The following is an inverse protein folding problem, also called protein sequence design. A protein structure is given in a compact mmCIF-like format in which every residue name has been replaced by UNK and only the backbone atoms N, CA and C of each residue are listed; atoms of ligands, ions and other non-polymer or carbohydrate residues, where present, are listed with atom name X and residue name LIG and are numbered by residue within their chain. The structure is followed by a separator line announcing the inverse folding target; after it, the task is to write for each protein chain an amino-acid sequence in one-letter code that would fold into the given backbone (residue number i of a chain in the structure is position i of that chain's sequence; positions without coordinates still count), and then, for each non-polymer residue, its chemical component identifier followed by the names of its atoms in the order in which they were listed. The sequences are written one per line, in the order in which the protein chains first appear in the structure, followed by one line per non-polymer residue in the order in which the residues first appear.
data_IF_126178566654
#
_entry.id   IF_126178566654
#
_cell.length_a   1.000
_cell.length_b   1.000
_cell.length_c   1.000
_cell.angle_alpha   90.00
_cell.angle_beta   90.00
_cell.angle_gamma   90.00
#
_symmetry.space_group_name_H-M   'P 1'
#
loop_
_entity.id
_entity.type
_entity.pdbx_description
1 polymer ?
#
# COMPACT_ATOMS: atom_id res chain seq x y z
N UNK A 1 22.45 -5.90 -5.61
CA UNK A 1 21.01 -6.85 -6.09
C UNK A 1 21.00 -5.94 -7.49
N UNK A 2 21.07 -7.01 -8.53
CA UNK A 2 21.30 -6.34 -10.01
C UNK A 2 20.10 -7.33 -10.65
N UNK A 3 19.22 -6.63 -11.32
CA UNK A 3 17.58 -7.30 -12.29
C UNK A 3 18.12 -6.42 -13.49
N UNK A 4 17.56 -7.43 -14.51
CA UNK A 4 17.39 -7.44 -15.99
C UNK A 4 16.19 -7.50 -16.20
N UNK A 5 15.59 -6.56 -16.98
CA UNK A 5 14.01 -7.06 -17.65
C UNK A 5 13.78 -5.51 -18.49
N UNK A 6 12.58 -4.99 -18.53
CA UNK A 6 12.14 -3.67 -19.17
C UNK A 6 11.43 -3.25 -17.76
N UNK A 7 11.95 -1.97 -17.45
CA UNK A 7 11.80 -1.10 -16.29
C UNK A 7 10.85 0.43 -17.19
N UNK A 8 9.87 0.60 -16.61
CA UNK A 8 8.72 1.53 -16.68
C UNK A 8 9.27 2.58 -15.54
N UNK A 9 9.22 4.17 -15.81
CA UNK A 9 9.11 4.78 -14.33
C UNK A 9 8.91 6.00 -14.70
N UNK A 10 8.71 6.69 -14.01
CA UNK A 10 8.27 8.44 -14.31
C UNK A 10 9.40 9.17 -13.36
N UNK A 11 10.60 9.71 -13.89
CA UNK A 11 11.48 10.08 -13.20
C UNK A 11 11.29 11.49 -12.68
N UNK A 12 10.24 12.41 -13.68
CA UNK A 12 9.69 14.05 -12.91
C UNK A 12 8.16 13.55 -13.42
N UNK A 13 7.66 14.82 -12.95
CA UNK A 13 6.17 15.10 -13.49
C UNK A 13 5.70 15.29 -14.55
N UNK A 14 5.16 14.16 -16.05
CA UNK A 14 5.10 14.32 -16.93
C UNK A 14 6.28 13.68 -17.68
N UNK A 15 7.11 13.16 -17.19
CA UNK A 15 8.23 12.55 -18.13
C UNK A 15 7.69 10.79 -17.59
N UNK A 16 7.73 10.18 -18.91
CA UNK A 16 7.86 8.73 -18.56
C UNK A 16 9.11 8.31 -19.60
N UNK A 17 9.73 7.04 -18.72
CA UNK A 17 10.95 6.86 -19.12
C UNK A 17 10.65 5.00 -19.47
N UNK A 18 11.48 4.60 -20.21
CA UNK A 18 11.11 3.30 -20.76
C UNK A 18 12.56 2.44 -20.64
N UNK A 19 12.84 1.56 -20.48
CA UNK A 19 14.33 1.18 -20.74
C UNK A 19 14.19 -0.09 -20.80
N UNK A 20 14.54 -0.79 -22.00
CA UNK A 20 14.38 -1.84 -22.55
C UNK A 20 15.28 -2.64 -22.24
N UNK A 21 15.31 -4.26 -21.48
CA UNK A 21 16.43 -5.49 -21.46
C UNK A 21 17.68 -4.55 -20.68
N UNK A 22 18.07 -3.17 -20.17
CA UNK A 22 18.54 -2.69 -19.24
C UNK A 22 19.10 -3.98 -18.39
N UNK A 23 20.05 -3.66 -17.51
CA UNK A 23 20.63 -3.76 -15.96
C UNK A 23 19.66 -2.51 -14.84
N UNK A 24 18.92 -2.76 -14.16
CA UNK A 24 18.95 -2.19 -12.79
C UNK A 24 19.97 -2.46 -12.27
N UNK A 25 21.21 -1.87 -11.32
CA UNK A 25 21.84 -1.92 -9.94
C UNK A 25 21.05 -1.17 -8.59
N UNK A 26 21.02 -2.10 -7.67
CA UNK A 26 20.77 -1.65 -6.31
C UNK A 26 21.43 -2.11 -5.17
N UNK A 27 22.01 -0.85 -4.58
CA UNK A 27 23.19 -1.26 -3.44
C UNK A 27 22.39 -0.67 -2.62
N UNK A 28 22.23 -1.68 -1.13
CA UNK A 28 21.56 -1.00 -0.23
C UNK A 28 19.81 -1.20 -0.51
N UNK A 29 19.76 0.43 0.04
CA UNK A 29 18.01 0.70 -0.46
C UNK A 29 18.40 1.68 -1.59
N UNK A 30 19.45 1.58 -2.44
CA UNK A 30 19.15 3.08 -3.25
C UNK A 30 19.42 2.13 -4.55
N UNK A 31 18.59 2.96 -6.28
CA UNK A 31 18.90 2.74 -7.06
C UNK A 31 20.70 3.23 -8.11
N UNK A 32 21.51 2.50 -7.69
CA UNK A 32 23.15 2.79 -8.08
C UNK A 32 23.07 3.33 -9.66
N UNK A 33 21.77 2.91 -10.63
CA UNK A 33 22.10 3.21 -12.35
C UNK A 33 21.47 1.87 -12.59
N UNK A 34 20.83 2.23 -13.76
CA UNK A 34 20.56 1.58 -15.02
C UNK A 34 21.79 1.77 -16.34
N UNK A 35 21.65 0.31 -16.43
CA UNK A 35 23.22 0.30 -17.86
C UNK A 35 22.38 -0.76 -19.13
N UNK A 36 22.74 -0.38 -20.29
CA UNK A 36 22.77 -1.15 -21.34
C UNK A 36 23.48 -2.08 -21.02
N UNK A 37 24.62 -2.48 -20.68
CA UNK A 37 26.10 -3.60 -20.43
C UNK A 37 26.01 -3.63 -18.49
N UNK A 38 26.19 -4.51 -18.11
CA UNK A 38 26.97 -4.31 -16.61
C UNK A 38 27.87 -3.92 -16.93
N UNK A 39 28.50 -2.74 -15.86
CA UNK A 39 29.56 -2.50 -15.57
C UNK A 39 31.02 -3.57 -15.25
N UNK A 40 31.88 -3.42 -14.94
CA UNK A 40 32.95 -4.35 -15.14
C UNK A 40 33.16 -4.80 -13.10
N UNK A 41 32.69 -3.67 -12.49
CA UNK A 41 32.57 -3.81 -11.28
C UNK A 41 31.74 -4.97 -10.49
N UNK A 42 30.61 -4.86 -11.42
CA UNK A 42 29.49 -5.51 -10.97
C UNK A 42 29.40 -7.07 -11.97
N UNK A 43 30.69 -7.24 -12.46
CA UNK A 43 31.14 -8.55 -13.24
C UNK A 43 30.86 -9.48 -12.20
N UNK A 44 29.99 -10.90 -12.32
CA UNK A 44 30.35 -12.23 -11.91
C UNK A 44 29.20 -12.26 -10.56
N UNK A 45 28.33 -11.01 -10.04
CA UNK A 45 27.76 -10.92 -9.33
C UNK A 45 26.35 -11.27 -9.93
N UNK A 46 25.01 -12.13 -8.80
CA UNK A 46 23.93 -13.02 -9.59
C UNK A 46 23.08 -11.64 -9.80
N UNK A 47 22.90 -12.42 -11.49
CA UNK A 47 21.52 -11.40 -11.60
C UNK A 47 20.08 -12.19 -11.70
N UNK A 48 19.12 -11.11 -11.14
CA UNK A 48 17.23 -11.74 -11.57
C UNK A 48 17.14 -11.31 -13.07
N UNK A 49 16.82 -12.27 -14.09
CA UNK A 49 16.27 -11.69 -14.88
C UNK A 49 15.15 -11.88 -14.96
N UNK A 50 14.19 -11.19 -15.36
CA UNK A 50 12.70 -11.24 -15.57
C UNK A 50 12.21 -11.07 -17.43
N UNK A 51 13.11 -11.28 -17.85
CA UNK A 51 12.61 -11.54 -19.39
C UNK A 51 12.08 -10.42 -19.82
N UNK A 52 10.69 -10.43 -20.17
CA UNK A 52 9.94 -9.99 -21.17
C UNK A 52 9.25 -9.28 -20.25
N UNK A 53 9.18 -9.09 -18.93
CA UNK A 53 8.39 -9.02 -17.80
C UNK A 53 8.48 -7.10 -17.61
N UNK A 54 7.26 -6.52 -17.17
CA UNK A 54 7.41 -4.86 -17.02
C UNK A 54 7.36 -5.15 -15.58
N UNK A 55 9.19 -4.39 -14.86
CA UNK A 55 9.18 -3.71 -13.91
C UNK A 55 8.82 -2.41 -13.83
N UNK A 56 7.91 -2.28 -12.69
CA UNK A 56 7.64 -0.96 -12.43
C UNK A 56 7.91 -0.48 -11.03
N UNK A 57 7.81 0.71 -10.82
CA UNK A 57 7.86 1.42 -8.88
C UNK A 57 6.53 0.71 -8.66
N UNK A 58 6.87 0.56 -7.46
CA UNK A 58 5.20 0.17 -6.31
C UNK A 58 4.22 1.68 -6.39
N UNK A 59 2.93 0.87 -6.50
CA UNK A 59 2.05 1.97 -6.23
C UNK A 59 1.93 2.81 -5.25
N UNK A 60 1.29 3.89 -5.49
CA UNK A 60 0.91 4.69 -4.34
C UNK A 60 -0.53 5.03 -4.41
N UNK A 61 -1.14 5.00 -2.84
CA UNK A 61 -2.75 5.40 -3.27
C UNK A 61 -2.60 6.08 -1.90
N UNK A 62 -3.11 7.51 -2.58
CA UNK A 62 -3.05 8.75 -1.58
C UNK A 62 -4.28 9.31 -0.87
N UNK A 63 -5.31 8.18 -1.32
CA UNK A 63 -6.55 8.30 -0.30
C UNK A 63 -7.42 6.64 0.03
N UNK A 64 -7.45 6.39 1.06
CA UNK A 64 -8.01 5.10 1.33
C UNK A 64 -8.37 5.14 3.21
N UNK A 65 -9.62 4.33 2.72
CA UNK A 65 -9.99 4.11 4.16
C UNK A 65 -9.83 2.58 4.71
N UNK A 66 -9.28 2.47 5.25
CA UNK A 66 -8.12 1.08 5.73
C UNK A 66 -9.68 -0.12 6.65
N UNK A 67 -10.85 0.74 7.35
CA UNK A 67 -11.67 -0.06 8.19
C UNK A 67 -12.36 -0.55 7.10
N UNK A 68 -12.85 0.07 6.13
CA UNK A 68 -13.90 -0.19 4.91
C UNK A 68 -13.32 -1.67 4.27
N UNK A 69 -12.35 -1.84 3.62
CA UNK A 69 -11.12 -3.36 3.24
C UNK A 69 -12.81 -4.05 4.32
N UNK A 70 -13.16 -4.65 5.05
CA UNK A 70 -14.05 -5.51 5.50
C UNK A 70 -15.52 -5.52 4.67
N UNK A 71 -15.93 -4.02 4.48
CA UNK A 71 -17.32 -4.05 4.22
C UNK A 71 -17.38 -3.80 2.17
N UNK A 72 -15.70 -4.29 1.63
CA UNK A 72 -15.58 -3.54 0.37
C UNK A 72 -16.61 -4.68 -0.34
N UNK A 73 -17.19 -3.90 -1.47
CA UNK A 73 -18.01 -5.06 -2.13
C UNK A 73 -19.60 -5.02 -1.77
N UNK A 74 -20.00 -4.39 -0.39
CA UNK A 74 -21.29 -4.40 0.19
C UNK A 74 -21.78 -3.36 -0.19
N UNK A 75 -23.43 -3.64 -0.41
CA UNK A 75 -24.35 -2.14 -0.28
C UNK A 75 -23.86 -0.96 -1.36
N UNK A 76 -23.68 -0.99 -2.58
CA UNK A 76 -22.90 -0.66 -3.35
C UNK A 76 -24.63 0.55 -4.38
N UNK A 77 -25.40 -0.18 -4.41
CA UNK A 77 -27.14 -0.36 -4.72
C UNK A 77 -27.57 1.19 -3.66
N UNK A 78 -27.20 1.55 -2.87
CA UNK A 78 -27.31 2.58 -1.54
C UNK A 78 -26.65 3.72 -1.64
N UNK A 79 -27.01 4.79 -1.09
CA UNK A 79 -27.02 6.04 -1.17
C UNK A 79 -26.17 6.26 0.13
N UNK A 80 -25.04 7.35 -0.51
CA UNK A 80 -23.70 7.50 1.01
C UNK A 80 -24.48 7.14 2.57
N UNK A 81 -25.20 8.01 2.60
CA UNK A 81 -25.86 8.06 4.23
C UNK A 81 -26.44 6.61 4.49
N UNK A 82 -27.32 6.01 4.26
CA UNK A 82 -27.83 4.91 4.37
C UNK A 82 -27.02 3.81 3.92
N UNK A 83 -26.02 3.70 3.17
CA UNK A 83 -24.70 2.86 3.42
C UNK A 83 -23.62 3.12 4.75
N UNK A 84 -23.54 4.06 5.04
CA UNK A 84 -22.79 4.19 6.35
C UNK A 84 -23.62 3.79 7.49
N UNK A 85 -25.04 4.27 7.44
CA UNK A 85 -25.50 3.76 8.96
C UNK A 85 -25.47 2.14 8.42
N UNK A 86 -25.77 1.34 7.18
CA UNK A 86 -26.17 -0.21 7.68
C UNK A 86 -24.34 -0.98 7.31
N UNK A 87 -24.05 -0.46 7.06
CA UNK A 87 -22.64 -1.40 6.30
C UNK A 87 -21.43 -0.59 7.51
N UNK A 88 -21.11 0.72 7.10
CA UNK A 88 -19.96 1.09 7.75
C UNK A 88 -19.80 1.19 9.09
N UNK A 89 -20.56 2.27 9.53
CA UNK A 89 -20.94 2.10 11.24
C UNK A 89 -20.89 0.64 11.57
N UNK A 90 -21.44 -0.37 11.98
CA UNK A 90 -21.07 -1.20 12.34
C UNK A 90 -20.27 -2.13 12.19
N UNK A 91 -19.22 -2.02 11.15
CA UNK A 91 -18.40 -2.62 11.22
C UNK A 91 -17.08 -1.57 11.85
N UNK A 92 -17.08 0.02 11.57
CA UNK A 92 -16.48 0.89 12.27
C UNK A 92 -16.40 0.05 13.74
N UNK A 93 -17.95 0.42 14.56
CA UNK A 93 -17.40 -0.32 16.00
C UNK A 93 -16.64 -1.57 16.43
N UNK A 94 -16.69 -2.37 15.15
CA UNK A 94 -15.95 -3.47 15.54
C UNK A 94 -14.26 -3.59 16.21
N UNK A 95 -14.08 -2.44 15.43
CA UNK A 95 -12.54 -2.12 15.56
C UNK A 95 -12.14 -1.95 16.83
N UNK A 96 -12.79 -1.42 17.96
CA UNK A 96 -12.89 -1.26 19.43
C UNK A 96 -12.51 -2.66 20.10
N UNK A 97 -12.92 -3.70 19.25
CA UNK A 97 -12.05 -5.25 19.65
C UNK A 97 -10.85 -5.36 18.87
N UNK A 98 -9.70 -5.50 19.65
CA UNK A 98 -8.24 -5.62 19.71
C UNK A 98 -7.77 -6.42 18.85
N UNK A 99 -8.42 -8.01 18.83
CA UNK A 99 -8.14 -9.06 17.92
C UNK A 99 -8.88 -9.22 16.62
N UNK A 100 -10.12 -8.28 16.41
CA UNK A 100 -10.27 -8.31 15.25
C UNK A 100 -10.00 -7.15 14.61
N UNK A 101 -9.70 -6.15 15.05
CA UNK A 101 -8.73 -4.86 14.30
C UNK A 101 -7.31 -5.26 14.01
N UNK A 102 -6.72 -5.90 14.84
CA UNK A 102 -5.61 -7.13 14.17
C UNK A 102 -5.34 -8.11 13.13
N UNK A 103 -6.74 -8.39 12.82
CA UNK A 103 -6.87 -9.40 12.05
C UNK A 103 -7.44 -8.92 10.99
N UNK A 104 -8.35 -7.55 11.53
CA UNK A 104 -8.55 -7.20 9.68
C UNK A 104 -7.11 -6.64 9.02
N UNK A 105 -6.35 -5.63 9.75
CA UNK A 105 -5.12 -4.98 9.52
C UNK A 105 -4.23 -6.00 8.93
N UNK A 106 -3.78 -7.16 9.29
CA UNK A 106 -3.01 -7.88 8.67
C UNK A 106 -3.54 -8.12 6.99
N UNK A 107 -4.99 -8.64 7.39
CA UNK A 107 -5.16 -8.83 5.57
C UNK A 107 -5.76 -7.42 4.80
N UNK A 108 -5.84 -6.89 5.59
CA UNK A 108 -5.73 -5.03 4.93
C UNK A 108 -3.75 -4.83 3.80
N UNK A 109 -3.34 -5.03 4.87
CA UNK A 109 -1.70 -5.25 4.48
C UNK A 109 -1.39 -5.95 3.34
N UNK A 110 -1.74 -7.24 3.58
CA UNK A 110 -1.56 -8.33 2.30
C UNK A 110 -2.04 -8.32 1.38
N UNK A 111 -3.37 -7.33 1.23
CA UNK A 111 -4.16 -7.18 0.15
C UNK A 111 -3.12 -5.55 -0.79
N UNK A 112 -2.54 -4.86 0.30
CA UNK A 112 -1.83 -3.98 -0.04
C UNK A 112 -0.49 -4.20 -1.01
N UNK A 113 0.22 -5.28 -0.61
CA UNK A 113 1.67 -6.07 -1.20
C UNK A 113 0.92 -7.31 -2.14
N UNK A 114 -0.18 -7.34 -2.15
CA UNK A 114 -0.81 -8.45 -3.57
C UNK A 114 -1.38 -7.72 -4.30
N UNK A 115 -1.57 -6.00 -4.12
CA UNK A 115 -1.47 -5.12 -5.43
C UNK A 115 -0.62 -4.29 -5.53
N UNK A 116 0.67 -4.47 -5.66
CA UNK A 116 1.88 -3.76 -5.40
C UNK A 116 1.55 -2.47 -4.91
N UNK A 117 0.60 -1.63 -3.84
CA UNK A 117 0.63 -0.82 -2.85
C UNK A 117 1.29 -0.66 -2.19
N UNK A 118 2.48 -0.06 -2.15
CA UNK A 118 3.73 0.21 -0.80
C UNK A 118 3.48 0.73 -0.24
N UNK A 119 2.63 2.32 -0.25
CA UNK A 119 2.71 3.43 -0.44
C UNK A 119 1.58 3.67 -0.14
N UNK A 120 0.91 4.62 0.97
CA UNK A 120 -0.49 4.73 0.85
C UNK A 120 -0.40 5.91 2.15
N UNK A 121 -1.61 6.64 1.76
CA UNK A 121 -2.16 7.56 2.99
C UNK A 121 -3.72 6.89 3.16
N UNK A 122 -4.00 6.99 4.87
CA UNK A 122 -5.05 5.81 5.14
C UNK A 122 -5.91 6.73 6.21
N UNK A 123 -7.46 6.96 6.14
CA UNK A 123 -8.10 7.14 7.63
C UNK A 123 -8.15 5.61 7.89
N UNK A 124 -7.38 5.81 9.48
CA UNK A 124 -7.69 4.99 10.11
C UNK A 124 -9.25 4.76 10.89
N UNK A 125 -8.89 4.21 11.79
CA UNK A 125 -10.31 3.75 12.42
C UNK A 125 -10.65 5.29 14.05
N UNK A 126 -11.48 5.44 14.32
CA UNK A 126 -11.67 6.54 15.41
C UNK A 126 -11.72 5.53 17.00
N UNK A 127 -11.19 4.49 16.94
CA UNK A 127 -10.30 3.72 18.02
C UNK A 127 -9.03 3.42 18.32
N UNK A 128 -8.45 4.38 19.13
CA UNK A 128 -6.71 4.87 19.01
C UNK A 128 -6.04 3.57 19.24
N UNK A 129 -6.18 2.72 19.76
CA UNK A 129 -5.41 1.37 19.63
C UNK A 129 -5.55 0.28 18.59
N UNK A 130 -6.39 0.52 18.12
CA UNK A 130 -6.48 -0.26 16.79
C UNK A 130 -5.65 0.27 15.18
N UNK A 131 -6.28 2.11 15.83
CA UNK A 131 -4.96 2.87 14.69
C UNK A 131 -3.56 2.88 14.75
N UNK A 132 -3.18 3.09 16.28
CA UNK A 132 -1.77 2.77 16.38
C UNK A 132 -1.44 1.10 16.15
N UNK A 133 -1.93 0.37 16.51
CA UNK A 133 -1.88 -1.27 15.67
C UNK A 133 -1.77 -1.00 14.41
N UNK A 134 -2.63 -0.16 13.63
CA UNK A 134 -2.64 -0.37 11.78
C UNK A 134 -1.16 0.20 11.66
N UNK A 135 -0.63 1.45 11.96
CA UNK A 135 0.95 1.96 12.11
C UNK A 135 2.04 0.73 12.58
N UNK A 136 1.82 0.21 13.97
CA UNK A 136 2.78 -0.95 14.04
C UNK A 136 2.84 -1.75 12.95
N UNK A 137 2.27 -2.30 12.71
CA UNK A 137 2.21 -3.48 11.64
C UNK A 137 2.18 -3.25 10.42
N UNK A 138 2.15 -1.95 9.63
CA UNK A 138 2.60 -1.44 8.50
C UNK A 138 4.04 -1.29 8.66
N UNK A 139 4.60 -0.78 9.61
CA UNK A 139 5.70 -0.64 9.76
C UNK A 139 6.59 -2.12 9.51
N UNK A 140 5.92 -3.21 10.56
CA UNK A 140 6.60 -4.23 10.52
C UNK A 140 6.66 -4.62 9.15
N UNK A 141 5.48 -4.64 8.34
CA UNK A 141 5.35 -5.18 7.20
C UNK A 141 5.79 -4.69 6.29
N UNK A 142 6.84 -3.63 6.22
CA UNK A 142 8.10 -2.93 5.33
C UNK A 142 6.99 -2.07 4.48
N UNK A 143 5.78 -1.42 4.64
CA UNK A 143 5.19 -0.63 4.06
C UNK A 143 5.51 0.76 4.29
N UNK A 144 5.28 1.90 3.66
CA UNK A 144 5.51 3.67 3.52
C UNK A 144 4.21 3.90 4.02
N UNK A 145 3.57 4.60 5.07
CA UNK A 145 2.39 5.20 4.85
C UNK A 145 2.04 6.22 6.09
N UNK A 146 1.32 6.91 5.54
CA UNK A 146 0.38 8.21 6.65
C UNK A 146 -0.82 7.76 6.97
N UNK A 147 -0.78 7.68 7.88
CA UNK A 147 -2.14 7.14 8.82
C UNK A 147 -2.62 8.13 9.68
N UNK A 148 -3.61 8.25 9.14
CA UNK A 148 -4.48 9.37 10.51
C UNK A 148 -5.60 8.39 11.14
N UNK A 149 -5.91 8.47 12.57
CA UNK A 149 -7.01 8.63 13.51
C UNK A 149 -7.88 9.26 12.85
N UNK A 150 -9.41 8.60 12.72
CA UNK A 150 -10.47 9.38 12.51
C UNK A 150 -11.15 9.30 13.93
N UNK A 151 -11.85 11.36 13.82
CA UNK A 151 -12.69 11.70 14.46
C UNK A 151 -14.32 12.28 14.50
N UNK A 152 -14.96 11.59 14.55
CA UNK A 152 -16.05 11.64 14.09
C UNK A 152 -17.13 12.41 15.48
N UNK A 153 -17.59 13.75 14.94
CA UNK A 153 -18.15 14.67 16.54
C UNK A 153 -19.26 14.95 15.80
N UNK A 154 -19.63 14.71 13.89
CA UNK A 154 -21.21 14.90 13.71
C UNK A 154 -21.75 13.79 12.53
N UNK A 155 -23.28 13.67 12.34
CA UNK A 155 -23.13 12.89 11.69
C UNK A 155 -22.85 10.96 12.40
N UNK A 156 -22.78 11.08 13.32
CA UNK A 156 -21.93 9.63 14.08
C UNK A 156 -22.68 8.92 14.85
N UNK A 157 -22.92 7.52 15.04
CA UNK A 157 -24.10 7.10 16.06
C UNK A 157 -23.31 7.18 17.34
N UNK A 158 -24.12 7.16 18.19
CA UNK A 158 -23.62 7.38 19.59
C UNK A 158 -22.29 6.53 20.34
N UNK A 159 -22.68 5.26 19.57
CA UNK A 159 -21.71 4.11 19.59
C UNK A 159 -20.18 4.33 19.30
N UNK A 160 -20.25 5.49 18.27
CA UNK A 160 -18.68 5.92 17.79
C UNK A 160 -18.76 7.33 18.30
#
# INVERSE_FOLDING_TARGET
MIFKGNFLYTPALGELTVREGEYLVVEGEKCAGFYRALPQEYAGQPVTDFGRALVLPAFCDLHLHAPQMVNRGVGYDQELLPWLETYTFPVEARYGDTDFAEAAWKRFLNRMWANGTLRFSAFATIHKEAAWRLMELTEQAGLSALIGKVNMDRNAPDSL
#
